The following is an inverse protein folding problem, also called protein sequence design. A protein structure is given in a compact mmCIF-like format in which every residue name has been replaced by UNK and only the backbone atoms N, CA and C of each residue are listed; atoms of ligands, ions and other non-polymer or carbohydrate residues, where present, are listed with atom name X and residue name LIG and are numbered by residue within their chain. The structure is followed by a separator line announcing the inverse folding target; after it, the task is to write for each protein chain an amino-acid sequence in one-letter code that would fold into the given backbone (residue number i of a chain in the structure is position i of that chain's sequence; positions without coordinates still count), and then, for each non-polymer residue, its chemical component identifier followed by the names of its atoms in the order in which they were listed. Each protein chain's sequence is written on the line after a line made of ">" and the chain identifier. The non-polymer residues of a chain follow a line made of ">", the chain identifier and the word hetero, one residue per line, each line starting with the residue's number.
data_IF_510781451119
#
_entry.id   IF_510781451119
#
_cell.length_a   1.000
_cell.length_b   1.000
_cell.length_c   1.000
_cell.angle_alpha   90.00
_cell.angle_beta   90.00
_cell.angle_gamma   90.00
#
_symmetry.space_group_name_H-M   'P 1'
#
loop_
_entity.id
_entity.type
_entity.pdbx_description
1 polymer ?
#
# COMPACT_ATOMS: atom_id res chain seq x y z
N UNK A 1 10.55 -0.92 15.08
CA UNK A 1 10.55 -1.81 13.24
C UNK A 1 9.32 -0.86 12.65
N UNK A 2 9.67 -0.39 11.83
CA UNK A 2 8.07 0.37 10.73
C UNK A 2 7.52 -0.93 9.97
N UNK A 3 6.37 -1.09 10.62
CA UNK A 3 5.40 -1.82 9.96
C UNK A 3 4.86 -1.44 8.21
N UNK A 4 4.99 -2.34 7.61
CA UNK A 4 4.69 -1.79 6.04
C UNK A 4 3.23 -2.33 5.80
N UNK A 5 2.72 -1.33 5.33
CA UNK A 5 1.38 -1.48 5.06
C UNK A 5 0.85 -1.88 3.51
N UNK A 6 0.41 -2.54 2.57
CA UNK A 6 -0.01 -2.68 1.67
C UNK A 6 -1.26 -2.29 1.40
N UNK A 7 -1.63 -0.39 0.32
CA UNK A 7 -2.94 -0.53 -0.20
C UNK A 7 -3.47 -1.00 -1.27
N UNK A 8 -4.65 -1.06 -1.25
CA UNK A 8 -5.00 -1.94 -2.65
C UNK A 8 -6.31 -1.10 -2.42
N UNK A 9 -6.48 -0.05 -3.64
CA UNK A 9 -7.49 0.42 -4.10
C UNK A 9 -7.75 0.72 -5.50
N UNK A 10 -8.62 0.61 -6.17
CA UNK A 10 -8.29 1.09 -7.72
C UNK A 10 -8.55 2.49 -8.12
N UNK A 11 -9.02 3.32 -7.09
CA UNK A 11 -8.78 5.02 -6.70
C UNK A 11 -7.88 5.60 -7.09
N UNK A 12 -7.15 6.28 -8.10
CA UNK A 12 -5.88 6.93 -7.83
C UNK A 12 -6.23 8.02 -6.61
N UNK A 13 -6.83 8.89 -6.61
CA UNK A 13 -7.11 9.85 -5.44
C UNK A 13 -7.05 9.58 -4.29
N UNK A 14 -7.93 8.31 -3.95
CA UNK A 14 -8.37 7.64 -2.70
C UNK A 14 -7.25 6.96 -2.30
N UNK A 15 -6.12 5.97 -2.99
CA UNK A 15 -5.34 5.70 -2.88
C UNK A 15 -4.10 6.21 -2.46
N UNK A 16 -4.32 7.52 -3.10
CA UNK A 16 -2.84 8.37 -2.78
C UNK A 16 -2.92 9.22 -1.37
N UNK A 17 -4.42 9.77 -0.92
CA UNK A 17 -4.78 10.04 0.42
C UNK A 17 -4.74 8.95 1.59
N UNK A 18 -4.77 8.01 1.42
CA UNK A 18 -4.68 7.00 2.25
C UNK A 18 -3.08 6.57 2.71
N UNK A 19 -2.66 6.92 1.47
CA UNK A 19 -0.60 6.13 0.98
C UNK A 19 -0.46 7.41 2.16
N UNK A 20 -0.40 8.75 2.38
CA UNK A 20 -0.27 9.90 2.88
C UNK A 20 -0.40 9.98 4.15
N UNK A 21 -1.64 9.98 4.26
CA UNK A 21 -1.75 9.70 5.36
C UNK A 21 -1.22 8.74 6.21
N UNK A 22 -0.63 6.99 6.08
CA UNK A 22 -0.02 6.24 6.83
C UNK A 22 1.59 6.50 6.84
N UNK A 23 2.14 6.92 5.86
CA UNK A 23 3.26 7.56 6.14
C UNK A 23 3.27 8.96 6.87
N UNK A 24 2.16 9.89 7.16
CA UNK A 24 2.42 10.72 7.90
C UNK A 24 2.56 10.06 9.18
N UNK A 25 2.00 9.11 9.54
CA UNK A 25 2.04 8.20 10.71
C UNK A 25 3.41 7.81 11.17
N UNK A 26 3.84 7.14 9.97
CA UNK A 26 5.46 7.17 10.04
C UNK A 26 5.57 5.52 9.56
N UNK A 27 4.18 4.79 8.81
CA UNK A 27 4.51 3.82 8.47
C UNK A 27 5.07 3.59 7.16
N UNK A 28 5.75 2.88 6.51
CA UNK A 28 6.14 2.12 4.73
C UNK A 28 4.95 1.75 4.07
N UNK A 29 4.32 2.16 3.03
CA UNK A 29 3.71 1.54 2.18
C UNK A 29 4.07 1.17 0.78
N UNK A 30 3.51 0.52 0.36
CA UNK A 30 3.17 -0.58 -0.90
C UNK A 30 1.98 -0.06 -1.29
N UNK A 31 1.81 0.43 -2.38
CA UNK A 31 0.31 0.26 -3.20
C UNK A 31 0.26 -0.30 -4.35
N UNK A 32 -0.99 -0.80 -4.35
CA UNK A 32 -1.11 -1.54 -5.54
C UNK A 32 -2.76 -1.47 -6.33
N UNK A 33 -3.31 -1.22 -7.36
CA UNK A 33 -3.77 -0.57 -8.14
C UNK A 33 -5.12 -1.29 -7.92
N UNK A 34 -5.07 -2.91 -7.98
CA UNK A 34 -6.29 -4.30 -7.74
C UNK A 34 -5.43 -5.00 -7.62
N UNK A 35 -6.63 -6.00 -7.37
CA UNK A 35 -6.00 -7.51 -6.32
C UNK A 35 -4.94 -8.37 -6.86
N UNK A 36 -4.91 -7.94 -8.53
CA UNK A 36 -3.68 -8.93 -9.13
C UNK A 36 -2.63 -8.18 -8.85
N UNK A 37 -2.39 -7.11 -8.90
CA UNK A 37 -1.08 -6.59 -8.36
C UNK A 37 -0.77 -6.87 -7.15
N UNK A 38 -1.91 -6.38 -5.90
CA UNK A 38 -1.80 -6.81 -4.55
C UNK A 38 -1.25 -8.10 -4.14
N UNK A 39 -1.38 -9.15 -5.22
CA UNK A 39 -0.77 -10.75 -5.02
C UNK A 39 0.67 -10.77 -5.68
N UNK A 40 0.76 -10.15 -6.55
CA UNK A 40 2.01 -9.88 -7.08
C UNK A 40 3.33 -8.99 -6.36
N UNK A 41 2.20 -8.18 -5.29
CA UNK A 41 3.33 -7.86 -4.24
C UNK A 41 3.57 -8.52 -2.85
N UNK A 42 2.87 -9.30 -2.69
CA UNK A 42 2.59 -9.85 -1.50
C UNK A 42 3.74 -11.27 -2.11
N UNK A 43 3.37 -11.73 -3.27
CA UNK A 43 4.32 -13.30 -4.06
C UNK A 43 6.04 -12.43 -3.65
N UNK A 44 5.98 -10.67 -4.08
CA UNK A 44 8.10 -10.21 -3.87
C UNK A 44 8.09 -10.64 -2.37
N UNK A 45 7.17 -9.50 -1.52
CA UNK A 45 7.50 -9.65 0.13
C UNK A 45 6.09 -9.58 0.38
N UNK A 46 6.37 -10.23 1.72
CA UNK A 46 5.17 -10.14 2.55
C UNK A 46 5.80 -8.80 2.97
N UNK A 47 4.43 -8.03 3.57
CA UNK A 47 4.74 -6.71 3.92
C UNK A 47 4.32 -6.44 5.52
#
# INVERSE_FOLDING_TARGET
>A
MSAEILIVDDNNDIRNIINELIQDAGYKTRIAANYNQALSEIDKKLP
#
